data_IF_912664741365
#
_entry.id   IF_912664741365
#
_cell.length_a   1.000
_cell.length_b   1.000
_cell.length_c   1.000
_cell.angle_alpha   90.00
_cell.angle_beta   90.00
_cell.angle_gamma   90.00
#
_symmetry.space_group_name_H-M   'P 1'
#
loop_
_entity.id
_entity.type
_entity.pdbx_description
1 polymer ?
#
# COMPACT_ATOMS: atom_id res chain seq x y z
N UNK A 1 -6.40 15.21 -2.14
CA UNK A 1 -7.55 15.84 -2.15
C UNK A 1 -8.21 16.17 -3.51
N UNK A 2 -7.65 17.00 -4.12
CA UNK A 2 -8.10 17.57 -5.43
C UNK A 2 -8.63 16.47 -6.74
N UNK A 3 -8.10 15.35 -6.64
CA UNK A 3 -9.07 14.20 -7.38
C UNK A 3 -9.63 13.67 -7.14
N UNK A 4 -10.49 14.06 -6.06
CA UNK A 4 -11.41 13.18 -5.44
C UNK A 4 -12.39 14.28 -5.97
N UNK A 5 -11.88 15.38 -6.04
CA UNK A 5 -13.14 16.74 -6.29
C UNK A 5 -13.15 16.74 -7.71
N UNK A 6 -12.32 16.65 -8.32
CA UNK A 6 -12.22 16.19 -9.97
C UNK A 6 -13.62 15.36 -10.31
N UNK A 7 -13.37 14.21 -9.84
CA UNK A 7 -14.45 13.40 -10.06
C UNK A 7 -15.99 13.07 -10.03
N UNK A 8 -15.56 14.51 -8.76
CA UNK A 8 -17.38 14.49 -7.99
C UNK A 8 -18.10 15.15 -9.20
N UNK A 9 -16.92 16.64 -9.50
CA UNK A 9 -17.28 17.81 -10.78
C UNK A 9 -17.53 17.07 -11.85
N UNK A 10 -16.76 16.02 -12.94
CA UNK A 10 -17.26 15.17 -13.66
C UNK A 10 -18.86 14.28 -13.55
N UNK A 11 -18.56 14.13 -12.82
CA UNK A 11 -19.74 13.41 -12.49
C UNK A 11 -21.30 14.48 -12.21
N UNK A 12 -20.94 14.88 -11.34
CA UNK A 12 -22.28 15.91 -11.24
C UNK A 12 -22.63 16.57 -12.83
N UNK A 13 -21.49 17.12 -13.67
CA UNK A 13 -21.75 17.23 -14.87
C UNK A 13 -22.47 16.48 -15.54
N UNK A 14 -22.43 15.27 -15.49
CA UNK A 14 -22.54 13.90 -16.60
C UNK A 14 -24.18 13.86 -16.06
N UNK A 15 -24.33 13.96 -14.57
CA UNK A 15 -25.79 13.54 -14.64
C UNK A 15 -26.28 15.12 -14.65
N UNK A 16 -26.17 16.26 -14.22
CA UNK A 16 -26.79 17.67 -15.50
C UNK A 16 -27.16 17.34 -16.28
N UNK A 17 -26.38 16.73 -17.42
CA UNK A 17 -26.21 16.53 -18.49
C UNK A 17 -27.41 15.56 -18.87
N UNK A 18 -27.44 14.59 -18.08
CA UNK A 18 -28.51 13.53 -18.81
C UNK A 18 -30.08 14.41 -17.74
N UNK A 19 -29.88 15.14 -17.07
CA UNK A 19 -31.07 15.48 -16.10
C UNK A 19 -32.06 16.33 -17.13
N UNK A 20 -30.79 17.29 -17.49
CA UNK A 20 -31.35 18.18 -18.72
C UNK A 20 -31.45 17.89 -20.29
N UNK A 21 -31.47 16.70 -20.68
CA UNK A 21 -32.07 15.85 -21.67
C UNK A 21 -33.30 15.25 -21.96
N UNK A 22 -33.60 14.34 -20.19
CA UNK A 22 -35.08 14.09 -19.78
C UNK A 22 -36.00 15.15 -19.73
N UNK A 23 -35.55 16.45 -19.43
CA UNK A 23 -36.51 17.77 -19.27
C UNK A 23 -36.87 17.85 -20.56
N UNK A 24 -36.05 17.87 -21.68
CA UNK A 24 -36.15 18.50 -23.44
C UNK A 24 -36.94 17.49 -24.08
N UNK A 25 -38.29 18.35 -24.61
CA UNK A 25 -38.89 17.40 -25.12
C UNK A 25 -38.45 17.16 -26.51
N UNK A 26 -38.55 16.16 -27.09
CA UNK A 26 -37.77 15.22 -28.07
C UNK A 26 -39.43 15.08 -29.12
N UNK A 27 -38.99 15.31 -30.18
CA UNK A 27 -39.78 15.59 -31.10
C UNK A 27 -40.13 14.37 -31.86
N UNK A 28 -38.93 13.71 -32.05
CA UNK A 28 -39.29 11.97 -32.94
C UNK A 28 -38.31 11.37 -31.99
N UNK A 29 -38.88 9.93 -32.62
CA UNK A 29 -38.05 8.66 -31.75
C UNK A 29 -36.50 8.67 -32.23
N UNK A 30 -36.58 9.07 -33.30
CA UNK A 30 -35.36 9.02 -33.89
C UNK A 30 -34.29 9.45 -33.07
N UNK A 31 -34.65 11.11 -33.18
CA UNK A 31 -33.79 11.69 -32.68
C UNK A 31 -33.49 11.49 -30.93
N UNK A 32 -34.70 10.73 -30.03
CA UNK A 32 -34.48 10.15 -28.70
C UNK A 32 -33.43 8.97 -29.02
N UNK A 33 -32.96 7.99 -29.76
CA UNK A 33 -32.25 7.18 -29.99
C UNK A 33 -30.99 7.46 -29.72
N UNK A 34 -30.99 8.63 -30.82
CA UNK A 34 -29.10 9.42 -30.81
C UNK A 34 -28.60 9.80 -29.75
N UNK A 35 -29.22 10.64 -29.34
CA UNK A 35 -29.17 10.97 -28.03
C UNK A 35 -28.72 10.35 -26.92
N UNK A 36 -29.97 9.36 -26.36
CA UNK A 36 -29.73 8.05 -25.64
C UNK A 36 -28.25 7.46 -25.68
N UNK A 37 -28.28 7.46 -27.15
CA UNK A 37 -26.59 6.15 -27.56
C UNK A 37 -25.33 7.44 -27.58
N UNK A 38 -25.45 8.44 -27.72
CA UNK A 38 -24.40 9.94 -27.69
C UNK A 38 -24.12 9.97 -26.12
N UNK A 39 -25.01 10.51 -25.26
CA UNK A 39 -24.93 10.42 -23.76
C UNK A 39 -24.40 8.81 -23.17
N UNK A 40 -25.13 7.95 -23.53
CA UNK A 40 -24.70 6.67 -23.03
C UNK A 40 -23.33 6.45 -23.25
N UNK A 41 -22.40 6.45 -24.20
CA UNK A 41 -21.31 6.50 -24.51
C UNK A 41 -19.99 7.05 -24.18
N UNK A 42 -20.94 9.17 -23.89
CA UNK A 42 -20.18 9.81 -23.48
C UNK A 42 -20.30 9.88 -21.55
N UNK A 43 -21.17 9.39 -21.08
CA UNK A 43 -21.69 9.55 -19.78
C UNK A 43 -20.78 8.30 -19.20
N UNK A 44 -20.34 6.66 -20.03
CA UNK A 44 -20.62 6.18 -19.35
C UNK A 44 -19.25 5.54 -19.18
N UNK A 45 -18.16 5.90 -20.65
CA UNK A 45 -16.52 5.67 -20.48
C UNK A 45 -15.90 6.59 -19.49
N UNK A 46 -16.62 7.54 -19.54
CA UNK A 46 -15.76 8.65 -18.69
C UNK A 46 -15.57 8.00 -17.29
N UNK A 47 -16.88 7.89 -16.87
CA UNK A 47 -17.12 7.05 -15.63
C UNK A 47 -16.59 5.89 -15.07
N UNK A 48 -16.74 4.79 -16.14
CA UNK A 48 -16.13 3.36 -16.15
C UNK A 48 -14.57 3.92 -15.83
N UNK A 49 -13.78 4.61 -16.64
CA UNK A 49 -12.60 5.12 -16.77
C UNK A 49 -12.03 5.80 -15.77
N UNK A 50 -12.68 6.76 -15.31
CA UNK A 50 -12.68 7.29 -13.71
C UNK A 50 -12.32 6.79 -12.77
N UNK A 51 -13.52 5.60 -12.75
CA UNK A 51 -13.56 5.02 -10.97
C UNK A 51 -13.36 3.73 -10.93
N UNK A 52 -13.18 3.15 -12.10
CA UNK A 52 -12.82 1.47 -12.27
C UNK A 52 -11.51 1.08 -12.82
N UNK A 53 -10.80 2.19 -13.69
CA UNK A 53 -9.73 1.94 -14.33
C UNK A 53 -8.30 2.31 -12.70
N UNK A 54 -8.36 3.16 -11.71
CA UNK A 54 -8.12 2.70 -10.57
C UNK A 54 -8.51 1.75 -9.35
N UNK A 55 -9.31 1.45 -9.69
CA UNK A 55 -9.18 0.33 -8.82
C UNK A 55 -8.48 -1.16 -9.76
N UNK A 56 -8.35 -1.48 -10.76
CA UNK A 56 -7.75 -2.18 -11.42
C UNK A 56 -6.05 -2.10 -11.42
N UNK A 57 -5.76 -0.52 -11.26
CA UNK A 57 -4.31 -0.49 -11.14
C UNK A 57 -3.72 -0.13 -9.90
N UNK A 58 -5.02 -0.42 -8.65
CA UNK A 58 -4.50 -0.54 -7.44
C UNK A 58 -3.91 -1.60 -7.16
N UNK A 59 -2.81 -1.53 -7.01
CA UNK A 59 -1.32 -3.13 -6.55
C UNK A 59 -1.95 -3.11 -5.19
N UNK A 60 -2.62 -4.06 -5.03
CA UNK A 60 -3.18 -5.18 -4.24
C UNK A 60 -1.74 -5.47 -2.97
N UNK A 61 -1.74 -5.12 -2.14
CA UNK A 61 -0.66 -5.69 -1.39
C UNK A 61 -0.78 -6.93 -1.94
N UNK A 62 -0.08 -7.88 -1.86
CA UNK A 62 0.10 -9.18 -2.34
C UNK A 62 -0.49 -10.62 -0.65
N UNK A 63 -1.46 -11.14 -0.94
CA UNK A 63 -1.66 -12.05 0.21
C UNK A 63 -0.20 -12.51 0.87
N UNK A 64 -0.80 -12.24 2.23
CA UNK A 64 0.58 -12.86 2.79
C UNK A 64 0.40 -14.33 3.19
N UNK A 65 1.31 -15.33 2.38
CA UNK A 65 1.33 -16.38 2.10
C UNK A 65 1.26 -16.92 3.54
N UNK A 66 0.81 -18.01 3.82
CA UNK A 66 1.38 -18.75 5.26
C UNK A 66 2.01 -19.24 5.25
N UNK A 67 3.18 -19.13 6.19
CA UNK A 67 4.50 -19.94 6.56
C UNK A 67 4.02 -21.03 6.50
N UNK A 68 4.97 -22.12 6.09
CA UNK A 68 5.58 -23.33 5.98
C UNK A 68 5.59 -23.66 7.36
N UNK A 69 5.64 -24.10 8.51
CA UNK A 69 6.08 -24.48 9.80
C UNK A 69 7.22 -26.01 9.81
N UNK A 70 7.36 -26.38 8.55
CA UNK A 70 8.48 -26.75 8.87
C UNK A 70 9.56 -26.02 8.53
N UNK A 71 9.16 -25.03 7.75
CA UNK A 71 10.80 -24.40 7.36
C UNK A 71 10.76 -22.95 8.24
N UNK A 72 9.32 -22.17 8.62
CA UNK A 72 9.86 -21.51 9.34
C UNK A 72 8.98 -21.53 10.63
N UNK A 73 8.95 -21.68 12.32
CA UNK A 73 7.95 -21.51 13.00
C UNK A 73 8.18 -20.20 13.74
N UNK A 74 7.23 -19.68 13.55
CA UNK A 74 6.81 -17.97 13.90
C UNK A 74 6.76 -18.12 15.64
N UNK A 75 7.97 -17.49 16.48
CA UNK A 75 7.83 -17.12 17.53
C UNK A 75 7.35 -16.15 18.33
N UNK A 76 7.50 -14.70 17.04
CA UNK A 76 7.17 -13.18 17.51
C UNK A 76 6.71 -12.91 16.06
N UNK A 77 5.30 -12.17 16.14
CA UNK A 77 5.06 -11.45 14.71
C UNK A 77 4.93 -10.06 14.88
N UNK A 78 4.85 -9.48 13.74
CA UNK A 78 4.53 -8.53 13.09
C UNK A 78 3.64 -8.39 12.16
N UNK A 79 3.13 -7.06 11.49
CA UNK A 79 2.58 -7.06 9.86
C UNK A 79 3.20 -7.65 8.69
N UNK A 80 4.30 -7.26 8.78
CA UNK A 80 5.32 -7.39 7.81
C UNK A 80 6.92 -8.03 8.51
N UNK A 81 6.89 -8.53 9.51
CA UNK A 81 8.53 -9.13 9.64
C UNK A 81 8.06 -10.30 11.50
N UNK A 82 8.15 -10.74 11.20
CA UNK A 82 8.42 -12.40 11.92
C UNK A 82 9.66 -12.61 12.14
N UNK A 83 10.19 -13.60 13.72
CA UNK A 83 10.88 -14.18 14.02
C UNK A 83 10.82 -15.60 14.23
N UNK A 84 11.67 -16.34 14.06
CA UNK A 84 11.59 -17.93 14.58
C UNK A 84 13.36 -17.63 15.31
N UNK A 85 13.20 -18.03 16.72
CA UNK A 85 14.00 -18.22 17.70
C UNK A 85 14.82 -19.55 17.79
N UNK A 86 14.02 -20.41 17.22
CA UNK A 86 14.66 -21.65 17.00
C UNK A 86 15.79 -22.22 15.51
N UNK A 87 15.08 -21.46 14.43
CA UNK A 87 15.98 -21.88 13.83
C UNK A 87 16.65 -20.56 13.19
N UNK A 88 16.38 -19.70 13.87
CA UNK A 88 17.22 -18.30 13.97
C UNK A 88 17.48 -17.59 12.36
N UNK A 89 16.19 -17.27 12.18
CA UNK A 89 15.88 -16.59 10.70
C UNK A 89 14.95 -15.85 11.19
N UNK A 90 14.90 -14.54 10.27
CA UNK A 90 13.53 -13.59 10.17
C UNK A 90 12.82 -13.61 8.92
N UNK A 91 11.53 -13.65 9.07
CA UNK A 91 10.65 -13.25 7.79
C UNK A 91 10.64 -11.96 7.73
N UNK A 92 10.83 -10.81 6.59
CA UNK A 92 10.62 -10.22 5.89
C UNK A 92 9.61 -9.62 5.10
N UNK A 93 8.77 -8.65 4.95
CA UNK A 93 7.90 -8.73 4.04
C UNK A 93 8.04 -6.88 3.12
N UNK A 94 7.88 -6.77 2.19
CA UNK A 94 8.15 -5.43 1.51
C UNK A 94 7.02 -5.04 1.12
N UNK A 95 6.73 -4.42 0.90
CA UNK A 95 5.32 -3.95 0.09
C UNK A 95 5.40 -4.28 -1.66
N UNK A 96 6.68 -3.86 -1.95
CA UNK A 96 7.41 -3.52 -3.06
C UNK A 96 8.08 -4.53 -4.04
N UNK A 97 9.24 -5.16 -2.99
CA UNK A 97 10.21 -6.16 -3.29
C UNK A 97 9.51 -7.66 -3.07
N UNK A 98 8.85 -7.67 -2.50
CA UNK A 98 8.18 -8.74 -1.89
C UNK A 98 8.20 -9.75 -0.52
N UNK A 99 8.21 -10.79 -0.30
CA UNK A 99 8.95 -11.51 1.16
C UNK A 99 10.04 -12.19 1.25
N UNK A 100 11.07 -12.27 1.98
CA UNK A 100 11.93 -13.16 2.29
C UNK A 100 12.38 -13.46 3.45
N UNK A 101 12.65 -14.92 3.32
CA UNK A 101 13.41 -15.20 5.14
C UNK A 101 14.67 -14.99 4.62
N UNK A 102 15.67 -14.27 6.03
CA UNK A 102 16.82 -14.10 5.73
C UNK A 102 17.61 -14.87 7.16
N UNK A 103 18.36 -15.57 6.81
CA UNK A 103 19.54 -16.05 8.10
C UNK A 103 20.57 -14.65 8.61
N UNK A 104 21.29 -15.08 9.10
CA UNK A 104 21.97 -13.87 10.07
C UNK A 104 22.91 -13.24 8.87
N UNK A 105 23.65 -14.49 8.23
CA UNK A 105 24.92 -13.39 7.47
C UNK A 105 24.19 -12.98 5.70
N UNK A 106 22.61 -13.17 5.53
CA UNK A 106 22.30 -12.57 4.55
C UNK A 106 22.43 -10.86 4.78
N UNK A 107 22.16 -10.97 6.63
CA UNK A 107 21.97 -9.47 6.53
C UNK A 107 23.68 -8.15 6.74
N UNK A 108 23.49 -7.58 6.07
CA UNK A 108 25.09 -6.62 6.17
C UNK A 108 24.65 -5.65 7.35
N UNK A 109 23.55 -4.80 7.49
CA UNK A 109 23.15 -3.98 8.45
C UNK A 109 21.85 -4.02 8.52
N UNK A 110 21.40 -3.28 9.53
CA UNK A 110 20.11 -2.38 9.65
C UNK A 110 19.94 -0.90 10.37
N UNK A 111 18.88 -0.33 9.95
CA UNK A 111 18.69 1.27 10.49
C UNK A 111 16.93 1.33 9.93
N UNK A 112 16.79 1.88 11.63
CA UNK A 112 15.58 2.65 11.65
C UNK A 112 15.51 4.23 10.75
N UNK A 113 14.49 4.41 10.05
CA UNK A 113 13.90 5.45 8.83
C UNK A 113 12.43 5.53 9.35
N UNK A 114 12.41 7.41 8.70
CA UNK A 114 10.91 7.70 9.08
C UNK A 114 10.61 8.35 7.69
N UNK A 115 9.82 8.08 6.79
CA UNK A 115 9.52 8.96 5.45
C UNK A 115 8.40 10.28 5.57
N UNK A 116 8.82 10.67 5.72
CA UNK A 116 7.26 12.38 6.01
C UNK A 116 6.62 12.86 4.21
N UNK A 117 5.89 12.10 3.73
CA UNK A 117 5.37 12.37 2.74
C UNK A 117 3.65 12.98 3.09
N UNK A 118 3.17 14.06 2.47
CA UNK A 118 2.03 14.57 2.65
C UNK A 118 1.27 14.90 4.04
N UNK A 119 1.90 15.49 4.52
CA UNK A 119 1.59 15.44 6.35
C UNK A 119 1.41 14.04 7.07
N UNK A 120 2.47 12.87 6.53
CA UNK A 120 1.76 11.24 7.37
C UNK A 120 3.57 11.09 7.22
N UNK A 121 3.91 10.83 8.23
CA UNK A 121 5.48 10.12 8.99
C UNK A 121 5.11 8.39 8.22
N UNK A 122 5.66 8.14 8.04
CA UNK A 122 5.46 6.86 7.75
C UNK A 122 6.89 6.11 8.22
N UNK A 123 6.93 5.03 9.30
CA UNK A 123 7.84 4.41 10.53
C UNK A 123 8.28 2.98 9.37
N UNK A 124 9.82 2.90 9.30
CA UNK A 124 9.88 2.16 8.78
C UNK A 124 11.59 1.19 9.34
N UNK A 125 12.49 0.32 8.96
CA UNK A 125 13.57 -0.79 9.57
C UNK A 125 13.82 -0.62 8.02
N UNK A 126 15.05 -0.70 7.48
CA UNK A 126 15.67 -1.05 6.23
C UNK A 126 16.56 -1.66 6.70
N UNK A 127 16.74 -3.25 6.01
CA UNK A 127 17.69 -3.63 5.96
C UNK A 127 18.68 -3.89 4.54
N UNK A 128 19.97 -3.57 5.01
CA UNK A 128 21.02 -4.20 3.92
C UNK A 128 21.44 -5.24 3.97
N UNK A 129 21.09 -5.79 2.92
CA UNK A 129 21.30 -7.25 2.95
C UNK A 129 22.59 -7.20 1.44
N UNK A 130 22.95 -9.05 1.52
CA UNK A 130 24.21 -9.20 0.71
C UNK A 130 23.96 -9.65 -0.58
N UNK A 131 22.46 -9.58 -0.95
CA UNK A 131 22.30 -9.69 -1.98
C UNK A 131 22.48 -8.79 -2.95
N UNK A 132 22.90 -8.96 -4.23
CA UNK A 132 23.14 -7.96 -5.30
C UNK A 132 22.00 -7.94 -5.86
N UNK A 133 21.14 -8.35 -6.03
CA UNK A 133 19.57 -8.02 -6.75
C UNK A 133 18.62 -7.24 -5.74
N UNK A 134 18.70 -7.81 -4.52
CA UNK A 134 18.11 -6.77 -3.80
C UNK A 134 18.77 -6.47 -2.30
N UNK A 135 19.84 -5.34 -2.74
CA UNK A 135 20.79 -5.00 -1.74
C UNK A 135 19.81 -4.29 -0.76
N UNK A 136 18.99 -4.06 -0.91
CA UNK A 136 17.65 -3.20 0.07
C UNK A 136 16.48 -3.79 0.66
N UNK A 137 15.70 -3.60 1.49
CA UNK A 137 14.28 -3.95 1.95
C UNK A 137 13.74 -3.30 3.22
N UNK A 138 12.73 -2.84 3.10
CA UNK A 138 11.88 -1.86 3.89
C UNK A 138 10.55 -3.18 4.63
N UNK A 139 10.97 -2.80 5.82
CA UNK A 139 9.82 -3.47 6.88
C UNK A 139 8.96 -2.19 7.12
N UNK A 140 7.31 -1.60 6.69
CA UNK A 140 7.13 -0.80 7.44
C UNK A 140 6.21 -0.65 8.34
N UNK A 141 6.08 0.18 9.07
CA UNK A 141 4.73 -0.05 10.35
C UNK A 141 4.03 1.20 10.42
N UNK A 142 2.79 0.41 10.10
CA UNK A 142 1.42 1.11 9.92
C UNK A 142 0.26 0.75 10.63
N UNK A 143 0.50 0.08 11.48
CA UNK A 143 -0.49 -0.50 12.16
C UNK A 143 -1.52 0.38 12.93
N UNK A 144 -1.21 1.80 13.38
CA UNK A 144 -1.86 3.22 13.61
C UNK A 144 -1.84 3.87 12.48
N UNK A 145 -2.96 4.70 12.61
CA UNK A 145 -3.03 6.19 11.86
C UNK A 145 -1.25 7.14 11.94
N UNK A 146 -1.01 7.07 10.27
CA UNK A 146 0.24 7.74 10.82
C UNK A 146 -0.35 8.99 10.15
N UNK A 147 -1.63 9.63 9.70
CA UNK A 147 -1.65 11.40 9.77
C UNK A 147 -2.21 11.72 10.78
N UNK A 148 -2.29 10.72 12.11
CA UNK A 148 -2.02 11.74 13.54
C UNK A 148 -0.64 11.48 13.92
N UNK A 149 -0.69 12.46 14.92
CA UNK A 149 0.65 12.46 15.92
C UNK A 149 0.97 11.23 16.51
N UNK A 150 -0.39 10.77 17.67
CA UNK A 150 0.19 9.74 18.29
C UNK A 150 0.03 8.54 18.20
N UNK A 151 -0.93 8.33 16.47
CA UNK A 151 -0.38 6.85 15.85
C UNK A 151 1.12 6.97 15.58
N UNK A 152 1.66 8.12 14.64
CA UNK A 152 3.00 7.96 14.15
C UNK A 152 3.84 7.77 15.30
N UNK A 153 3.90 8.34 16.94
CA UNK A 153 4.75 7.39 17.92
C UNK A 153 4.50 6.27 18.44
N UNK A 154 3.03 5.98 18.43
CA UNK A 154 3.19 4.77 18.29
C UNK A 154 3.66 3.48 17.49
N UNK A 155 3.73 4.14 16.07
CA UNK A 155 4.08 3.10 15.26
C UNK A 155 5.51 3.39 15.45
N UNK A 156 6.27 4.24 15.75
CA UNK A 156 7.40 4.48 16.18
C UNK A 156 8.45 3.55 17.39
N UNK A 157 7.47 3.76 18.34
CA UNK A 157 7.92 2.97 19.45
C UNK A 157 7.63 1.22 19.15
N UNK A 158 6.62 0.87 18.28
CA UNK A 158 6.90 -0.14 17.69
C UNK A 158 8.20 -0.92 16.82
N UNK A 159 8.49 -0.05 16.21
CA UNK A 159 9.71 0.18 14.92
C UNK A 159 10.70 0.27 16.04
N UNK A 160 10.98 0.79 17.22
CA UNK A 160 11.83 0.94 18.00
C UNK A 160 11.95 -0.37 18.63
N UNK A 161 10.66 -1.19 18.91
CA UNK A 161 11.11 -2.25 19.96
C UNK A 161 11.75 -3.56 18.61
N UNK A 162 11.07 -3.19 17.77
CA UNK A 162 11.70 -4.64 16.73
C UNK A 162 13.21 -4.58 16.44
N UNK A 163 13.31 -3.43 16.20
CA UNK A 163 14.74 -2.83 15.81
C UNK A 163 15.28 -3.06 17.13
N UNK A 164 15.45 -2.98 17.94
CA UNK A 164 15.96 -4.16 19.35
C UNK A 164 16.15 -5.40 19.12
N UNK A 165 14.98 -6.13 18.70
CA UNK A 165 14.77 -7.43 18.77
C UNK A 165 15.88 -7.70 17.91
N UNK A 166 15.87 -6.95 16.62
CA UNK A 166 16.57 -7.64 15.61
C UNK A 166 18.06 -7.26 15.81
N UNK A 167 18.53 -6.34 16.26
CA UNK A 167 19.53 -5.85 16.95
C UNK A 167 20.80 -7.13 17.84
N UNK A 168 19.81 -8.04 18.65
CA UNK A 168 19.92 -8.98 20.00
C UNK A 168 19.87 -10.16 18.98
N UNK A 169 19.11 -10.12 18.08
CA UNK A 169 19.03 -11.37 16.64
C UNK A 169 20.55 -11.42 16.37
N UNK A 170 20.43 -10.19 15.13
CA UNK A 170 21.89 -10.56 14.37
C UNK A 170 23.15 -10.39 14.29
N UNK A 171 23.01 -10.03 16.24
CA UNK A 171 25.10 -9.70 16.70
C UNK A 171 25.71 -8.43 16.49
N UNK A 172 24.51 -8.11 15.13
CA UNK A 172 25.53 -6.87 14.52
C UNK A 172 25.99 -5.84 15.10
N UNK A 173 26.99 -4.96 14.92
CA UNK A 173 27.52 -3.64 15.52
C UNK A 173 26.71 -2.62 14.32
N UNK A 174 25.92 -1.89 15.35
CA UNK A 174 25.23 -1.08 14.50
C UNK A 174 25.93 -0.01 13.36
N UNK A 175 25.69 0.51 12.20
CA UNK A 175 26.25 1.45 10.97
C UNK A 175 25.87 2.88 11.50
N UNK A 176 26.00 3.59 12.64
CA UNK A 176 25.73 5.27 12.35
C UNK A 176 25.68 5.45 11.23
#
# INVERSE_FOLDING_TARGET
MLFKLFRWAITLVAVGGIGYFALTEFNTLEDSLIIFVAVGQFVFWPILLLWILPLIFRRRPPKQKKHDPAQFSVDVAHEHIAMDFKRDKVWIRDPVRGERYLDRDHVLGMRTASDFRNYVTSQRIEFQLRDLKVPMMHVVFARHSDSRRRGSEQNAAERDEWFARLKAWSGLKTIR
#
